data_IF_321088322084
#
_entry.id   IF_321088322084
#
_cell.length_a   1.000
_cell.length_b   1.000
_cell.length_c   1.000
_cell.angle_alpha   90.00
_cell.angle_beta   90.00
_cell.angle_gamma   90.00
#
_symmetry.space_group_name_H-M   'P 1'
#
loop_
_entity.id
_entity.type
_entity.pdbx_description
1 polymer ?
#
# COMPACT_ATOMS: atom_id res chain seq x y z
N UNK A 1 14.43 23.90 16.84
CA UNK A 1 15.73 23.52 15.83
C UNK A 1 15.43 24.41 14.77
N UNK A 2 16.41 25.07 14.44
CA UNK A 2 15.97 25.86 12.87
C UNK A 2 16.02 24.36 11.75
N UNK A 3 15.03 25.00 11.31
CA UNK A 3 14.97 24.59 9.29
C UNK A 3 16.26 23.72 8.79
N UNK A 4 16.73 22.44 7.89
CA UNK A 4 17.74 22.26 7.66
C UNK A 4 18.25 23.67 6.26
N UNK A 5 16.68 24.17 5.96
CA UNK A 5 16.92 25.14 4.55
C UNK A 5 17.50 26.66 4.97
N UNK A 6 17.27 27.07 6.27
CA UNK A 6 17.11 28.03 7.02
C UNK A 6 19.36 28.22 7.08
N UNK A 7 19.93 27.47 7.01
CA UNK A 7 21.01 27.11 6.90
C UNK A 7 21.85 27.93 5.72
N UNK A 8 22.60 28.56 5.97
CA UNK A 8 23.74 29.11 5.21
C UNK A 8 25.00 29.23 5.39
N UNK A 9 26.04 28.97 4.52
CA UNK A 9 26.27 28.35 3.34
C UNK A 9 25.29 27.32 2.87
N UNK A 10 24.88 26.68 1.44
CA UNK A 10 24.69 25.43 1.61
C UNK A 10 25.80 24.03 1.39
N UNK A 11 26.09 23.67 2.26
CA UNK A 11 27.13 22.48 1.97
C UNK A 11 26.99 22.13 1.70
N UNK A 12 27.69 21.09 0.57
CA UNK A 12 27.81 20.02 -0.07
C UNK A 12 28.04 18.98 0.60
N UNK A 13 27.33 17.51 0.85
CA UNK A 13 27.31 16.23 1.04
C UNK A 13 28.61 16.04 0.72
N UNK A 14 29.96 15.66 1.94
CA UNK A 14 30.73 15.10 2.00
C UNK A 14 30.92 13.24 2.23
N UNK A 15 29.66 12.88 2.58
CA UNK A 15 29.83 11.33 3.06
C UNK A 15 28.68 10.78 2.17
N UNK A 16 28.54 9.25 2.17
CA UNK A 16 27.65 8.55 1.48
C UNK A 16 27.28 7.97 2.19
N UNK A 17 25.87 7.63 2.23
CA UNK A 17 24.97 6.74 3.26
C UNK A 17 24.79 5.39 2.28
N UNK A 18 24.86 4.47 2.78
CA UNK A 18 24.73 3.07 1.97
C UNK A 18 23.35 1.91 2.62
N UNK A 19 22.60 1.87 2.47
CA UNK A 19 21.95 1.18 2.86
C UNK A 19 21.56 -0.10 1.92
N UNK A 20 21.38 -1.20 2.53
CA UNK A 20 21.06 -2.64 2.18
C UNK A 20 19.95 -3.38 2.92
N UNK A 21 19.34 -4.08 1.78
CA UNK A 21 17.57 -4.43 2.36
C UNK A 21 18.15 -5.92 1.73
N UNK A 22 17.50 -6.91 2.33
CA UNK A 22 17.47 -8.30 2.12
C UNK A 22 16.31 -8.81 2.01
N UNK A 23 15.01 -9.72 1.01
CA UNK A 23 14.15 -9.64 1.02
C UNK A 23 13.88 -10.97 0.02
N UNK A 24 13.26 -11.72 0.43
CA UNK A 24 12.80 -13.27 -0.03
C UNK A 24 11.82 -12.83 -1.10
N UNK A 25 11.92 -13.74 -2.12
CA UNK A 25 11.20 -14.25 -2.91
C UNK A 25 10.83 -15.78 -3.28
N UNK A 26 9.55 -16.01 -3.10
CA UNK A 26 9.09 -17.94 -3.61
C UNK A 26 8.81 -17.46 -4.78
N UNK A 27 8.58 -16.88 -6.17
CA UNK A 27 8.08 -16.64 -7.01
C UNK A 27 9.38 -16.19 -8.18
N UNK A 28 9.07 -16.20 -9.70
CA UNK A 28 9.64 -15.05 -10.28
C UNK A 28 8.77 -13.97 -10.41
N UNK A 29 8.67 -12.86 -9.95
CA UNK A 29 7.75 -11.82 -10.15
C UNK A 29 9.00 -10.49 -11.48
N UNK A 30 8.15 -10.33 -12.60
CA UNK A 30 8.69 -9.57 -13.64
C UNK A 30 8.18 -8.03 -13.60
N UNK A 31 8.36 -6.85 -13.90
CA UNK A 31 8.20 -6.04 -14.45
C UNK A 31 8.05 -5.18 -12.78
N UNK A 32 8.93 -5.35 -11.90
CA UNK A 32 9.05 -5.15 -10.14
C UNK A 32 9.75 -3.05 -10.71
N UNK A 33 9.60 -3.15 -10.03
CA UNK A 33 10.04 -0.94 -10.30
C UNK A 33 10.54 -0.74 -8.41
N UNK A 34 11.29 0.07 -8.37
CA UNK A 34 12.08 0.59 -6.90
C UNK A 34 11.37 2.16 -7.20
N UNK A 35 10.88 2.42 -6.29
CA UNK A 35 10.42 3.94 -6.13
C UNK A 35 10.87 4.55 -5.06
N UNK A 36 11.64 5.78 -5.22
CA UNK A 36 12.57 6.44 -4.33
C UNK A 36 12.48 7.69 -4.64
N UNK A 37 13.07 8.62 -3.35
CA UNK A 37 13.44 9.96 -3.59
C UNK A 37 14.77 9.83 -3.97
N UNK A 38 14.97 11.02 -4.64
CA UNK A 38 16.35 11.44 -4.72
C UNK A 38 17.27 9.93 -6.29
N UNK A 39 16.78 10.05 -6.92
CA UNK A 39 16.86 8.72 -7.94
C UNK A 39 17.78 9.27 -8.82
N UNK A 40 17.81 10.54 -9.51
CA UNK A 40 19.02 11.28 -10.26
C UNK A 40 20.43 11.13 -9.39
N UNK A 41 20.64 10.93 -8.10
CA UNK A 41 21.88 10.74 -6.94
C UNK A 41 22.08 9.98 -7.06
N UNK A 42 21.12 8.55 -6.56
CA UNK A 42 21.38 7.29 -6.16
C UNK A 42 21.68 6.22 -6.91
N UNK A 43 23.00 5.85 -6.71
CA UNK A 43 23.31 4.31 -7.10
C UNK A 43 22.67 3.04 -6.51
N UNK A 44 22.16 2.39 -7.42
CA UNK A 44 21.14 0.99 -7.01
C UNK A 44 22.36 0.23 -7.62
N UNK A 45 21.62 -1.20 -6.52
CA UNK A 45 22.60 -2.37 -6.88
C UNK A 45 21.34 -3.57 -6.57
N UNK A 46 21.08 -4.60 -7.01
CA UNK A 46 20.39 -5.61 -7.49
C UNK A 46 21.65 -6.77 -7.20
N UNK A 47 21.53 -7.55 -6.18
CA UNK A 47 22.93 -8.83 -6.18
C UNK A 47 24.10 -8.45 -6.09
N UNK A 48 24.42 -7.27 -6.40
CA UNK A 48 26.10 -6.53 -6.42
C UNK A 48 25.59 -5.68 -7.88
N UNK A 49 25.07 -6.39 -8.74
CA UNK A 49 24.64 -5.60 -10.14
C UNK A 49 24.40 -4.62 -10.19
N UNK A 50 24.66 -3.58 -11.09
CA UNK A 50 24.37 -2.34 -11.06
C UNK A 50 23.37 -2.15 -12.04
N UNK A 51 22.19 -1.44 -11.47
CA UNK A 51 21.18 -1.49 -12.21
C UNK A 51 20.86 0.29 -12.80
N UNK A 52 20.93 -0.14 -14.19
CA UNK A 52 20.93 1.19 -15.54
C UNK A 52 19.85 1.69 -15.98
N UNK A 53 18.61 1.28 -15.13
CA UNK A 53 17.19 1.42 -15.20
C UNK A 53 17.26 3.19 -15.24
N UNK A 54 16.78 3.90 -16.25
CA UNK A 54 16.50 5.47 -16.13
C UNK A 54 15.03 5.54 -14.88
N UNK A 55 15.11 6.53 -14.34
CA UNK A 55 13.33 6.72 -14.08
C UNK A 55 12.18 6.78 -15.47
N UNK A 56 11.10 6.35 -14.89
CA UNK A 56 10.20 5.64 -16.03
C UNK A 56 8.88 5.84 -15.64
N UNK A 57 8.73 6.80 -14.13
CA UNK A 57 7.49 7.21 -13.56
C UNK A 57 7.59 7.61 -12.04
N UNK A 58 6.66 7.22 -11.24
CA UNK A 58 6.75 8.02 -9.68
C UNK A 58 5.24 7.49 -9.23
N UNK A 59 5.36 7.38 -8.57
CA UNK A 59 4.73 6.31 -7.08
C UNK A 59 3.44 7.05 -6.59
N UNK A 60 3.30 7.55 -5.44
CA UNK A 60 2.23 8.80 -5.10
C UNK A 60 3.11 10.00 -4.61
N UNK A 61 3.82 10.72 -5.16
CA UNK A 61 4.60 11.70 -5.52
C UNK A 61 5.51 12.01 -6.32
N UNK A 62 5.38 12.85 -7.25
CA UNK A 62 6.29 13.54 -8.03
C UNK A 62 7.78 13.23 -7.49
N UNK A 63 8.51 13.25 -6.55
CA UNK A 63 9.52 13.14 -5.77
C UNK A 63 10.07 11.75 -5.49
N UNK A 64 9.07 11.00 -5.80
CA UNK A 64 9.26 9.49 -5.17
C UNK A 64 8.84 8.76 -6.68
N UNK A 65 10.14 8.93 -7.39
CA UNK A 65 10.64 8.58 -8.84
C UNK A 65 10.53 6.51 -9.31
N UNK A 66 10.41 6.20 -9.90
CA UNK A 66 10.12 4.57 -10.11
C UNK A 66 11.30 4.30 -11.42
N UNK A 67 12.09 3.23 -10.98
CA UNK A 67 13.20 3.15 -11.40
C UNK A 67 12.94 1.44 -11.92
N UNK A 68 12.65 1.20 -12.96
CA UNK A 68 12.69 -0.50 -13.39
C UNK A 68 13.84 -1.32 -12.71
N UNK A 69 13.38 -2.48 -11.92
CA UNK A 69 14.39 -3.30 -12.01
C UNK A 69 14.47 -4.69 -12.82
N UNK A 70 15.61 -5.15 -12.95
CA UNK A 70 15.91 -6.81 -13.57
C UNK A 70 14.26 -8.07 -12.32
N UNK A 71 14.79 -8.58 -13.61
CA UNK A 71 13.17 -9.80 -12.94
C UNK A 71 13.80 -10.58 -11.65
N UNK A 72 13.14 -10.44 -10.67
CA UNK A 72 13.47 -11.06 -9.54
C UNK A 72 12.85 -12.69 -9.50
N UNK A 73 13.96 -13.59 -9.43
CA UNK A 73 13.99 -14.95 -9.66
C UNK A 73 13.43 -15.26 -8.03
N UNK A 74 12.96 -16.80 -7.76
CA UNK A 74 13.06 -17.10 -6.80
C UNK A 74 13.89 -17.31 -5.98
N UNK A 75 14.49 -17.32 -4.71
CA UNK A 75 15.70 -16.62 -3.88
C UNK A 75 15.46 -15.93 -2.96
N UNK A 76 16.68 -15.48 -2.47
CA UNK A 76 17.16 -14.02 -1.36
C UNK A 76 17.86 -13.37 -2.33
N UNK A 77 17.12 -12.28 -2.78
CA UNK A 77 17.98 -11.11 -3.14
C UNK A 77 18.60 -9.81 -2.05
N UNK A 78 19.46 -9.33 -3.11
CA UNK A 78 19.90 -8.01 -2.03
C UNK A 78 19.76 -6.85 -2.82
N UNK A 79 18.91 -5.48 -2.11
CA UNK A 79 19.06 -4.65 -2.52
C UNK A 79 20.05 -3.74 -1.56
N UNK A 80 20.79 -2.51 -2.54
CA UNK A 80 21.55 -1.97 -2.20
C UNK A 80 21.44 -0.32 -2.73
N UNK A 81 21.28 0.84 -1.68
CA UNK A 81 21.07 2.10 -2.28
C UNK A 81 22.50 2.33 -1.50
N UNK A 82 22.83 3.40 -2.48
CA UNK A 82 24.22 4.24 -2.23
C UNK A 82 23.98 6.15 -2.70
N UNK A 83 23.97 6.02 -1.92
CA UNK A 83 24.05 8.01 -2.51
C UNK A 83 24.12 9.62 -1.31
N UNK A 84 24.52 10.55 -1.68
CA UNK A 84 25.45 11.03 -1.28
C UNK A 84 24.37 11.92 -0.03
N UNK A 85 25.02 12.11 1.28
CA UNK A 85 24.40 12.02 2.30
C UNK A 85 25.06 13.21 3.51
N UNK A 86 24.37 14.23 3.65
CA UNK A 86 24.32 15.97 4.57
C UNK A 86 23.99 16.38 4.89
N UNK A 87 24.05 16.80 6.28
CA UNK A 87 23.44 17.36 7.35
C UNK A 87 21.64 17.95 6.79
N UNK A 88 21.52 18.38 5.66
CA UNK A 88 19.96 18.86 5.25
C UNK A 88 19.22 17.36 4.90
N UNK A 89 19.72 16.08 4.66
CA UNK A 89 19.30 15.20 4.05
C UNK A 89 18.55 13.91 5.36
N UNK A 90 17.53 13.56 4.60
CA UNK A 90 17.04 12.66 5.37
C UNK A 90 17.09 11.52 4.84
N UNK A 91 16.95 9.84 5.46
CA UNK A 91 16.79 8.76 5.09
C UNK A 91 15.03 8.64 4.73
N UNK A 92 15.11 8.38 4.08
CA UNK A 92 13.59 8.58 3.38
C UNK A 92 13.44 6.74 2.85
N UNK A 93 11.83 6.45 2.88
CA UNK A 93 11.75 5.04 2.22
C UNK A 93 11.81 4.95 1.03
N UNK A 94 11.86 3.87 0.81
CA UNK A 94 12.04 3.01 -0.91
C UNK A 94 10.88 1.73 -0.68
N UNK A 95 10.43 1.94 -1.78
CA UNK A 95 9.51 0.59 -2.42
C UNK A 95 9.97 0.01 -3.40
N UNK A 96 9.39 -1.20 -3.20
CA UNK A 96 9.68 -2.26 -4.41
C UNK A 96 7.68 -2.54 -4.81
N UNK A 97 7.64 -2.04 -5.87
CA UNK A 97 6.55 -1.68 -6.86
C UNK A 97 6.36 -2.84 -7.42
N UNK A 98 4.97 -3.39 -7.86
CA UNK A 98 4.91 -4.54 -8.99
C UNK A 98 3.64 -5.00 -8.80
N UNK A 99 3.50 -5.73 -9.47
CA UNK A 99 2.47 -7.13 -9.39
C UNK A 99 2.84 -8.13 -8.54
N UNK A 100 2.77 -8.37 -7.56
CA UNK A 100 3.14 -8.92 -6.88
C UNK A 100 2.20 -8.76 -5.05
N UNK A 101 1.94 -10.57 -4.63
CA UNK A 101 1.63 -10.47 -2.79
C UNK A 101 3.07 -10.63 -2.36
N UNK A 102 2.55 -9.90 -0.74
CA UNK A 102 3.66 -10.18 0.76
C UNK A 102 3.26 -11.36 1.39
N UNK A 103 3.76 -11.46 1.73
CA UNK A 103 3.73 -12.51 3.13
C UNK A 103 4.48 -11.78 4.09
N UNK A 104 4.18 -11.47 5.54
CA UNK A 104 4.55 -11.45 6.41
C UNK A 104 4.63 -12.01 7.71
N UNK A 105 5.80 -12.75 8.33
CA UNK A 105 6.68 -13.24 9.27
C UNK A 105 7.35 -12.74 10.01
N UNK A 106 6.91 -12.50 10.88
CA UNK A 106 7.07 -11.34 11.99
C UNK A 106 7.94 -9.99 11.17
N UNK A 107 9.47 -9.77 10.98
CA UNK A 107 10.38 -9.72 10.66
C UNK A 107 10.60 -9.42 9.31
N UNK A 108 10.41 -10.58 8.75
CA UNK A 108 10.87 -10.96 7.06
C UNK A 108 9.32 -10.73 6.44
N UNK A 109 9.75 -9.92 5.36
CA UNK A 109 8.69 -9.99 3.87
C UNK A 109 9.39 -10.79 2.51
N UNK A 110 8.10 -11.64 2.32
CA UNK A 110 8.69 -12.07 1.43
C UNK A 110 7.57 -11.77 -0.06
N UNK A 111 8.23 -12.12 -1.07
CA UNK A 111 7.34 -11.90 -2.27
C UNK A 111 6.97 -13.05 -2.89
N UNK A 112 5.51 -13.10 -3.38
CA UNK A 112 4.69 -14.09 -3.54
C UNK A 112 4.18 -13.73 -4.73
N UNK A 113 3.79 -15.08 -5.62
CA UNK A 113 2.21 -14.61 -7.01
C UNK A 113 1.72 -13.40 -6.72
N UNK A 114 1.11 -12.42 -7.48
CA UNK A 114 -0.02 -11.72 -7.15
C UNK A 114 -1.23 -12.50 -6.94
N UNK A 115 -1.89 -12.17 -5.67
CA UNK A 115 -3.48 -12.32 -5.59
C UNK A 115 -4.62 -11.89 -6.22
N UNK A 116 -4.89 -12.98 -7.60
CA UNK A 116 -6.04 -12.22 -7.92
C UNK A 116 -7.49 -12.38 -7.65
N UNK A 117 -7.44 -12.99 -7.04
CA UNK A 117 -9.24 -13.01 -5.77
C UNK A 117 -8.73 -13.15 -4.32
N UNK A 118 -9.69 -12.34 -3.79
CA UNK A 118 -9.71 -12.15 -2.47
C UNK A 118 -11.00 -12.09 -1.82
N UNK A 119 -11.59 -13.14 -0.97
CA UNK A 119 -12.35 -12.74 0.35
C UNK A 119 -12.46 -11.48 1.27
N UNK A 120 -13.91 -11.09 1.53
CA UNK A 120 -13.79 -10.55 2.56
C UNK A 120 -12.84 -10.96 3.64
N UNK A 121 -12.51 -9.42 4.62
CA UNK A 121 -11.77 -9.59 5.75
C UNK A 121 -10.48 -8.70 5.08
N UNK A 122 -9.64 -8.14 6.41
CA UNK A 122 -8.44 -7.82 6.39
C UNK A 122 -7.69 -8.67 4.98
N UNK A 123 -7.55 -7.29 4.39
CA UNK A 123 -6.36 -7.92 2.70
C UNK A 123 -4.76 -7.94 3.53
N UNK A 124 -4.54 -7.43 4.66
CA UNK A 124 -3.37 -7.89 5.31
C UNK A 124 -2.96 -8.68 5.35
N UNK A 125 -3.59 -9.67 5.83
CA UNK A 125 -3.63 -11.26 5.68
C UNK A 125 -3.47 -11.77 4.55
N UNK A 126 -4.04 -11.63 3.48
CA UNK A 126 -3.80 -11.67 2.59
C UNK A 126 -3.24 -11.61 1.03
N UNK A 127 -2.07 -11.48 1.80
CA UNK A 127 -0.55 -11.02 0.45
C UNK A 127 -0.80 -9.29 0.51
N UNK A 128 -1.58 -8.46 0.52
CA UNK A 128 -1.87 -6.81 0.54
C UNK A 128 -1.30 -6.03 2.20
N UNK A 129 -0.13 -6.97 2.43
CA UNK A 129 -0.15 -6.19 3.93
C UNK A 129 0.20 -4.55 3.75
N UNK A 130 1.41 -4.42 2.74
CA UNK A 130 1.43 -2.81 2.65
C UNK A 130 0.93 -1.73 1.13
N UNK A 131 -0.22 -2.65 0.68
CA UNK A 131 -0.98 -1.93 -0.32
C UNK A 131 -1.83 -0.71 0.35
N UNK A 132 -1.48 0.32 -0.41
CA UNK A 132 -2.68 1.52 -0.06
C UNK A 132 -3.52 2.45 -1.05
N UNK A 133 -4.05 1.50 -2.22
CA UNK A 133 -4.75 2.03 -3.28
C UNK A 133 -6.01 0.98 -2.95
N UNK A 134 -6.38 1.20 -3.95
CA UNK A 134 -8.46 0.95 -4.55
C UNK A 134 -7.81 -0.55 -4.54
N UNK A 135 -9.06 -1.11 -4.30
CA UNK A 135 -9.62 -2.24 -4.12
C UNK A 135 -11.14 -2.43 -4.61
N UNK A 136 -11.31 -3.57 -5.57
CA UNK A 136 -12.78 -3.80 -6.29
C UNK A 136 -13.10 -5.11 -5.98
N UNK A 137 -14.19 -5.34 -5.38
CA UNK A 137 -14.87 -6.48 -5.22
C UNK A 137 -15.82 -6.68 -5.68
N UNK A 138 -15.85 -7.63 -6.44
CA UNK A 138 -16.37 -7.93 -7.74
C UNK A 138 -17.75 -9.37 -7.43
N UNK A 139 -19.08 -8.94 -7.51
CA UNK A 139 -19.72 -10.61 -7.10
C UNK A 139 -21.22 -10.29 -8.26
N UNK A 140 -21.26 -11.52 -8.38
CA UNK A 140 -22.46 -11.78 -8.74
C UNK A 140 -23.65 -11.86 -8.38
N UNK A 141 -24.96 -10.87 -8.04
CA UNK A 141 -26.50 -10.90 -7.88
C UNK A 141 -27.26 -11.31 -8.54
N UNK A 142 -28.32 -11.98 -8.15
CA UNK A 142 -29.97 -12.40 -8.37
C UNK A 142 -30.49 -11.64 -7.37
N UNK A 143 -31.67 -10.46 -8.29
CA UNK A 143 -32.38 -9.59 -7.69
C UNK A 143 -34.17 -10.36 -8.48
N UNK A 144 -35.49 -10.11 -7.79
CA UNK A 144 -36.53 -9.55 -8.03
C UNK A 144 -36.85 -8.65 -8.46
N UNK A 145 -35.59 -7.34 -8.88
CA UNK A 145 -36.09 -6.24 -8.71
C UNK A 145 -36.54 -5.21 -7.82
N UNK A 146 -36.79 -3.81 -8.05
CA UNK A 146 -37.01 -3.21 -7.00
C UNK A 146 -35.78 -2.05 -6.76
N UNK A 147 -35.87 -2.31 -5.30
CA UNK A 147 -34.89 -1.09 -4.42
C UNK A 147 -34.10 -2.26 -3.91
N UNK A 148 -32.27 -1.95 -3.84
CA UNK A 148 -31.77 -2.91 -3.34
C UNK A 148 -30.98 -1.74 -2.01
N UNK A 149 -30.90 -1.88 -0.93
CA UNK A 149 -29.81 -2.03 0.16
C UNK A 149 -28.60 -2.73 0.26
N UNK A 150 -27.43 -1.92 -0.26
CA UNK A 150 -26.15 -2.55 0.15
C UNK A 150 -25.81 -2.02 1.19
N UNK A 151 -25.28 -2.89 2.31
CA UNK A 151 -25.23 -2.46 3.71
C UNK A 151 -23.39 -3.14 4.40
N UNK A 152 -22.65 -2.39 4.32
CA UNK A 152 -20.86 -2.64 4.33
C UNK A 152 -20.54 -2.19 6.02
N UNK A 153 -20.93 -3.03 6.81
CA UNK A 153 -21.22 -2.93 8.19
C UNK A 153 -19.92 -2.73 8.92
N UNK A 154 -18.82 -3.12 8.58
CA UNK A 154 -17.41 -2.99 8.97
C UNK A 154 -16.17 -2.43 7.55
N UNK A 155 -15.61 -1.84 7.46
CA UNK A 155 -14.27 -1.97 6.27
C UNK A 155 -13.56 -0.82 7.10
N UNK A 156 -12.42 -1.02 6.44
CA UNK A 156 -10.92 -0.02 6.83
C UNK A 156 -10.37 0.40 5.53
N UNK A 157 -11.12 1.34 5.08
CA UNK A 157 -10.97 2.14 3.90
C UNK A 157 -11.09 3.56 3.88
N UNK A 158 -11.27 4.36 3.17
CA UNK A 158 -11.73 5.93 3.04
C UNK A 158 -13.31 5.98 2.86
N UNK A 159 -13.15 5.17 1.76
CA UNK A 159 -15.25 4.75 1.42
C UNK A 159 -15.03 3.75 0.38
N UNK A 160 -16.34 3.75 0.29
CA UNK A 160 -16.93 2.62 -0.86
C UNK A 160 -17.27 2.98 -1.96
N UNK A 161 -17.30 2.76 -3.13
CA UNK A 161 -18.14 3.38 -3.98
C UNK A 161 -18.61 1.96 -5.06
N UNK A 162 -19.77 2.07 -4.43
CA UNK A 162 -20.96 0.82 -5.35
C UNK A 162 -21.04 1.02 -6.79
N UNK A 163 -21.00 0.18 -7.76
CA UNK A 163 -21.20 0.01 -8.76
C UNK A 163 -22.01 -1.15 -9.14
N UNK A 164 -23.53 -0.92 -10.02
CA UNK A 164 -24.18 -2.13 -10.60
C UNK A 164 -23.71 -2.14 -11.96
N UNK A 165 -23.19 -3.19 -12.96
CA UNK A 165 -23.19 -3.47 -14.00
C UNK A 165 -22.02 -1.84 -14.63
N UNK A 166 -21.43 -1.86 -14.19
CA UNK A 166 -20.11 -0.79 -14.21
C UNK A 166 -20.84 0.51 -14.18
N UNK A 167 -21.58 0.62 -13.74
CA UNK A 167 -22.43 2.34 -13.63
C UNK A 167 -22.75 2.23 -11.70
N UNK A 168 -21.60 3.53 -11.60
CA UNK A 168 -21.42 4.10 -10.05
C UNK A 168 -23.06 4.40 -9.78
N UNK A 169 -23.52 3.40 -8.66
CA UNK A 169 -24.71 4.47 -7.82
C UNK A 169 -24.60 4.88 -6.72
N UNK A 170 -23.53 5.33 -6.16
CA UNK A 170 -23.56 5.97 -4.89
C UNK A 170 -22.48 5.31 -3.77
N UNK A 171 -22.43 5.79 -2.57
CA UNK A 171 -21.38 5.58 -2.01
C UNK A 171 -21.56 5.23 -0.15
N UNK A 172 -20.79 4.61 -0.05
CA UNK A 172 -20.99 4.18 1.57
C UNK A 172 -19.77 4.81 1.88
N UNK A 173 -20.17 5.82 3.05
CA UNK A 173 -19.21 6.77 4.04
C UNK A 173 -19.70 7.05 5.62
N UNK A 174 -20.59 7.31 5.71
CA UNK A 174 -21.15 6.91 7.07
C UNK A 174 -22.14 5.81 7.06
N UNK A 175 -22.72 5.96 8.34
CA UNK A 175 -23.49 5.04 9.30
C UNK A 175 -24.82 5.94 8.92
N UNK A 176 -25.78 4.66 8.48
CA UNK A 176 -25.71 3.40 8.60
C UNK A 176 -25.14 2.55 7.68
N UNK A 177 -23.89 2.74 7.11
CA UNK A 177 -23.23 2.39 5.92
C UNK A 177 -23.62 1.66 4.80
N UNK A 178 -24.65 2.34 4.38
CA UNK A 178 -25.54 1.90 3.50
C UNK A 178 -26.01 2.54 2.55
N UNK A 179 -26.14 1.87 1.25
CA UNK A 179 -26.25 2.71 -0.18
C UNK A 179 -27.47 1.79 -0.84
N UNK A 180 -28.49 2.94 -0.94
CA UNK A 180 -29.43 2.51 -1.75
C UNK A 180 -29.72 2.74 -3.01
N UNK A 181 -29.70 1.63 -4.37
CA UNK A 181 -29.57 0.77 -5.60
C UNK A 181 -31.21 1.31 -5.81
N UNK A 182 -31.94 2.20 -6.90
CA UNK A 182 -33.11 2.51 -6.73
C UNK A 182 -33.00 1.50 -8.43
N UNK A 183 -34.69 1.14 -8.29
CA UNK A 183 -35.10 0.60 -9.76
C UNK A 183 -34.13 -0.50 -10.13
N UNK A 184 -33.76 -1.21 -9.87
CA UNK A 184 -33.07 -2.50 -10.44
C UNK A 184 -34.01 -3.35 -10.81
N UNK A 185 -33.66 -3.80 -12.08
CA UNK A 185 -34.32 -4.89 -13.12
C UNK A 185 -34.32 -6.20 -11.80
N UNK A 186 -35.31 -7.14 -12.41
CA UNK A 186 -35.06 -8.10 -11.99
C UNK A 186 -34.32 -9.07 -13.03
N UNK A 187 -33.29 -9.93 -12.02
CA UNK A 187 -32.36 -10.87 -12.70
C UNK A 187 -30.91 -11.20 -12.25
N UNK A 188 -30.13 -10.89 -13.30
CA UNK A 188 -29.01 -11.42 -12.70
C UNK A 188 -27.79 -10.17 -12.84
N UNK A 189 -26.97 -9.75 -11.96
CA UNK A 189 -26.34 -8.54 -12.18
C UNK A 189 -24.88 -8.67 -11.40
N UNK A 190 -24.08 -7.93 -11.80
CA UNK A 190 -22.78 -7.58 -11.68
C UNK A 190 -22.48 -6.54 -10.24
N UNK A 191 -22.27 -6.51 -9.35
CA UNK A 191 -22.42 -5.43 -8.00
C UNK A 191 -20.68 -5.82 -7.74
N UNK A 192 -20.41 -4.32 -7.65
CA UNK A 192 -18.83 -3.86 -7.31
C UNK A 192 -18.46 -3.30 -6.39
N UNK A 193 -18.55 -3.40 -5.44
CA UNK A 193 -17.64 -2.00 -4.61
C UNK A 193 -16.06 -2.13 -4.56
N UNK A 194 -15.96 -0.53 -4.32
CA UNK A 194 -14.30 -0.33 -4.60
C UNK A 194 -14.34 1.01 -3.44
N UNK A 195 -13.42 0.19 -2.95
CA UNK A 195 -12.84 0.40 -1.74
C UNK A 195 -11.76 1.38 -1.85
N UNK A 196 -11.64 2.51 -1.21
CA UNK A 196 -10.69 3.27 -1.64
C UNK A 196 -9.11 3.18 -0.33
N UNK A 197 -8.42 3.11 -0.85
CA UNK A 197 -7.22 3.08 0.15
C UNK A 197 -7.37 3.95 1.05
N UNK A 198 -6.58 3.60 2.20
CA UNK A 198 -5.74 4.81 2.60
C UNK A 198 -4.37 4.03 3.43
N UNK A 199 -3.52 5.23 2.80
CA UNK A 199 -2.11 4.80 2.26
C UNK A 199 -1.29 4.93 3.45
N UNK A 200 -1.89 4.42 4.43
CA UNK A 200 -1.35 4.20 5.86
C UNK A 200 -0.74 3.02 5.84
N UNK A 201 -0.99 1.68 5.14
CA UNK A 201 0.50 0.80 5.56
C UNK A 201 1.58 1.25 4.31
N UNK A 202 1.14 1.87 3.59
CA UNK A 202 2.13 2.73 2.51
C UNK A 202 3.25 3.10 2.79
N UNK A 203 3.01 4.24 3.84
CA UNK A 203 3.85 5.28 4.19
C UNK A 203 3.51 5.65 6.20
N UNK A 204 3.08 5.15 6.83
CA UNK A 204 2.46 4.90 8.18
C UNK A 204 3.53 4.36 9.22
N UNK A 205 2.98 4.37 10.54
CA UNK A 205 4.40 3.59 11.43
C UNK A 205 4.22 2.23 11.91
N UNK A 206 4.91 1.00 10.97
CA UNK A 206 4.65 0.33 10.56
C UNK A 206 5.67 -0.80 11.49
N UNK A 207 5.80 0.07 12.25
CA UNK A 207 6.65 -0.58 13.47
C UNK A 207 6.51 -0.05 15.01
N UNK A 208 5.42 0.10 14.99
CA UNK A 208 4.79 1.33 16.49
C UNK A 208 4.02 0.40 17.21
N UNK A 209 4.52 -0.04 18.28
CA UNK A 209 3.65 -1.05 19.28
C UNK A 209 2.78 -0.49 20.00
N UNK A 210 2.65 0.41 20.15
CA UNK A 210 1.66 1.46 20.80
C UNK A 210 0.44 1.87 20.07
N UNK A 211 -0.65 0.54 20.56
CA UNK A 211 -2.27 1.24 19.82
C UNK A 211 -2.76 2.17 20.46
N UNK A 212 -2.48 3.40 21.30
CA UNK A 212 -3.09 4.65 21.61
C UNK A 212 -2.13 5.63 21.44
N UNK A 213 -1.29 5.49 20.63
CA UNK A 213 -0.77 6.61 19.95
C UNK A 213 -1.51 6.94 18.91
N UNK A 214 -1.74 8.13 19.92
CA UNK A 214 -2.65 8.98 18.66
C UNK A 214 -2.01 10.84 17.39
N UNK A 215 -1.01 10.48 17.84
CA UNK A 215 0.09 11.91 17.06
C UNK A 215 0.63 10.85 15.77
N UNK A 216 0.36 11.80 14.46
CA UNK A 216 0.95 11.11 13.61
C UNK A 216 2.03 11.99 12.98
N UNK A 217 3.26 12.51 13.84
CA UNK A 217 4.33 13.02 14.13
C UNK A 217 5.57 12.48 13.79
N UNK A 218 6.88 13.18 13.63
CA UNK A 218 8.15 12.74 13.60
C UNK A 218 8.47 11.74 14.70
N UNK A 219 8.16 12.14 15.98
CA UNK A 219 8.28 11.27 17.07
C UNK A 219 7.91 9.51 17.09
N UNK A 220 6.41 9.72 16.47
CA UNK A 220 5.33 7.82 16.00
C UNK A 220 6.86 7.49 15.12
N UNK A 221 7.47 7.85 14.28
CA UNK A 221 8.21 7.41 13.42
C UNK A 221 9.74 6.85 14.05
N UNK A 222 10.18 7.00 14.84
CA UNK A 222 11.13 7.49 16.33
C UNK A 222 11.21 6.40 17.04
N UNK A 223 10.20 5.22 17.24
CA UNK A 223 10.26 4.78 18.74
C UNK A 223 11.04 4.01 19.01
N UNK A 224 10.64 3.39 20.10
CA UNK A 224 12.04 2.59 20.62
C UNK A 224 11.84 1.72 21.87
N UNK A 225 12.09 0.66 22.53
CA UNK A 225 11.31 0.21 23.69
C UNK A 225 10.06 -0.49 23.28
N UNK A 226 9.67 -0.91 24.52
CA UNK A 226 8.26 -1.62 24.33
C UNK A 226 6.88 -0.93 22.86
N UNK A 227 7.76 0.63 22.81
CA UNK A 227 6.66 1.26 21.79
C UNK A 227 7.11 0.95 20.61
N UNK A 228 7.95 0.21 20.41
CA UNK A 228 8.42 -0.03 18.62
C UNK A 228 8.99 -1.60 18.62
N UNK A 229 8.99 -2.30 16.89
CA UNK A 229 8.96 -3.78 17.34
C UNK A 229 9.88 -3.97 15.54
N UNK A 230 10.80 -4.78 15.32
CA UNK A 230 11.18 -5.11 14.21
C UNK A 230 9.87 -5.71 13.36
N UNK A 231 9.36 -6.36 13.99
CA UNK A 231 7.91 -7.35 13.28
C UNK A 231 7.15 -5.82 12.49
N UNK A 232 6.50 -5.99 11.32
CA UNK A 232 5.90 -5.58 10.68
C UNK A 232 4.47 -5.57 11.65
N UNK A 233 3.92 -4.13 11.70
CA UNK A 233 2.14 -4.15 12.21
C UNK A 233 1.40 -3.38 11.12
N UNK A 234 1.21 -3.66 10.06
CA UNK A 234 0.07 -3.47 9.39
C UNK A 234 -1.53 -2.77 9.82
N UNK A 235 -1.85 -1.89 9.71
CA UNK A 235 -3.36 -1.76 10.03
C UNK A 235 -3.97 -2.29 8.87
N UNK A 236 -5.95 -2.83 9.94
CA UNK A 236 -6.20 -3.74 9.06
C UNK A 236 -6.61 -3.09 7.80
N UNK A 237 -6.98 -3.58 6.79
CA UNK A 237 -7.33 -2.61 5.41
C UNK A 237 -8.39 -3.67 4.52
N UNK A 238 -9.32 -3.61 3.94
CA UNK A 238 -10.43 -4.04 3.05
C UNK A 238 -12.07 -3.82 3.80
N UNK A 239 -12.64 -4.62 3.43
CA UNK A 239 -14.00 -4.89 3.80
C UNK A 239 -14.15 -6.36 4.25
N UNK A 240 -14.12 -5.52 5.72
CA UNK A 240 -13.62 -6.82 7.12
C UNK A 240 -14.72 -7.45 7.23
N UNK A 241 -16.20 -7.61 6.65
CA UNK A 241 -17.16 -8.22 6.77
C UNK A 241 -18.18 -8.45 5.57
N UNK A 242 -18.37 -9.31 5.20
CA UNK A 242 -19.14 -9.56 3.90
C UNK A 242 -20.26 -8.53 4.10
N UNK A 243 -20.70 -7.59 2.93
CA UNK A 243 -21.94 -6.81 3.26
C UNK A 243 -22.64 -7.71 2.72
N UNK A 244 -24.28 -6.90 3.46
CA UNK A 244 -25.49 -7.45 2.91
C UNK A 244 -26.15 -6.96 1.92
N UNK A 245 -26.95 -7.76 1.08
CA UNK A 245 -27.70 -7.08 0.25
C UNK A 245 -29.00 -7.38 0.17
N UNK A 246 -29.96 -6.27 0.80
CA UNK A 246 -31.57 -6.52 1.60
C UNK A 246 -32.11 -5.75 0.01
N UNK A 247 -33.67 -6.61 -0.36
CA UNK A 247 -34.27 -6.17 -1.22
C UNK A 247 -35.45 -5.62 -0.34
N UNK A 248 -35.75 -4.15 -0.72
CA UNK A 248 -36.20 -3.38 -0.17
C UNK A 248 -37.63 -3.66 -1.10
N UNK A 249 -39.01 -3.75 -0.10
CA UNK A 249 -40.26 -4.37 -0.20
C UNK A 249 -41.07 -3.00 -0.63
#
# INVERSE_FOLDING_TARGET
>A
MAEPWVQQPVEKPEHIMRLRFTFRSEALIAGVKLALENAQVTEIFLDGEPVTGKPDGWFTDRCIRTIPLPGIDPGTHRLELRFPFGKREAAEWCYLLGDFSVALDGCEAVLRMPVARVGFGSLTDKGLPFYGDNVIYRMEIQTQGGNLKVHAPQYRGAMITVLLDGSERGDIIYAPYDCILENVSAGKHVLELKLYGTRFNSFGQLHLCNPNFTWYGPDSYRTTGDDWSFEYRPKPFGILTSPVIEEQL
#
